data_IF_842073095411
#
_entry.id   IF_842073095411
#
_cell.length_a   1.000
_cell.length_b   1.000
_cell.length_c   1.000
_cell.angle_alpha   90.00
_cell.angle_beta   90.00
_cell.angle_gamma   90.00
#
_symmetry.space_group_name_H-M   'P 1'
#
loop_
_entity.id
_entity.type
_entity.pdbx_description
1 polymer ?
#
# COMPACT_ATOMS: atom_id res chain seq x y z
N UNK A 1 15.07 10.56 5.18
CA UNK A 1 14.20 9.40 5.35
C UNK A 1 13.71 8.98 3.59
N UNK A 2 13.14 7.84 3.87
CA UNK A 2 12.77 6.91 2.29
C UNK A 2 11.59 6.86 2.70
N UNK A 3 10.48 6.34 3.59
CA UNK A 3 9.08 6.67 4.01
C UNK A 3 8.90 7.07 4.93
N UNK A 4 7.76 7.62 5.40
CA UNK A 4 6.77 8.57 6.57
C UNK A 4 5.78 8.37 5.98
N UNK A 5 5.17 7.34 6.96
CA UNK A 5 3.28 7.22 7.51
C UNK A 5 3.11 7.78 8.04
N UNK A 6 1.54 8.52 7.83
CA UNK A 6 0.85 9.33 8.82
C UNK A 6 -0.76 8.53 9.16
N UNK A 7 -0.74 8.08 10.09
CA UNK A 7 -2.19 7.55 10.01
C UNK A 7 -2.55 7.53 11.97
N UNK A 8 -3.62 5.94 11.87
CA UNK A 8 -3.48 5.95 12.71
C UNK A 8 -2.97 4.59 13.48
N UNK A 9 -2.71 4.29 14.57
CA UNK A 9 -2.14 3.34 15.55
C UNK A 9 -2.78 2.67 16.53
N UNK A 10 -3.37 1.19 16.63
CA UNK A 10 -4.24 1.03 17.65
C UNK A 10 -3.19 -0.36 18.30
N UNK A 11 -3.97 -0.43 19.01
CA UNK A 11 -4.47 -2.71 19.34
C UNK A 11 -5.53 -2.80 18.66
N UNK A 12 -4.96 -3.98 18.36
CA UNK A 12 -5.82 -5.42 17.61
C UNK A 12 -5.68 -6.18 18.35
N UNK A 13 -7.34 -7.03 19.19
CA UNK A 13 -7.81 -8.04 19.81
C UNK A 13 -8.35 -8.68 18.72
N UNK A 14 -7.33 -9.79 18.88
CA UNK A 14 -7.80 -10.77 17.70
C UNK A 14 -8.53 -12.32 18.48
N UNK A 15 -9.22 -12.26 18.52
CA UNK A 15 -10.22 -13.71 18.81
C UNK A 15 -9.36 -14.77 18.73
N UNK A 16 -8.93 -15.44 19.80
CA UNK A 16 -8.49 -16.78 20.09
C UNK A 16 -8.85 -18.21 19.11
N UNK A 17 -10.07 -18.06 18.81
CA UNK A 17 -11.16 -19.22 18.39
C UNK A 17 -11.95 -18.18 17.49
N UNK A 18 -12.81 -19.01 16.14
CA UNK A 18 -13.54 -18.66 15.47
C UNK A 18 -15.17 -17.97 16.31
N UNK A 19 -15.66 -17.58 15.52
CA UNK A 19 -16.86 -17.35 16.07
C UNK A 19 -17.41 -15.77 16.60
N UNK A 20 -18.54 -14.92 17.07
CA UNK A 20 -18.53 -13.84 17.18
C UNK A 20 -18.18 -13.54 18.54
N UNK A 21 -17.66 -12.19 18.94
CA UNK A 21 -16.58 -11.71 19.99
C UNK A 21 -17.95 -11.60 21.27
N UNK A 22 -18.83 -11.85 21.24
CA UNK A 22 -19.89 -11.80 22.37
C UNK A 22 -19.44 -13.88 23.24
N UNK A 23 -18.81 -14.66 22.20
CA UNK A 23 -18.47 -15.78 22.14
C UNK A 23 -17.07 -16.30 22.68
N UNK A 24 -15.90 -15.30 22.26
CA UNK A 24 -14.60 -15.66 22.49
C UNK A 24 -14.34 -15.72 23.72
N UNK A 25 -13.92 -16.91 23.60
CA UNK A 25 -12.93 -17.47 25.11
C UNK A 25 -11.40 -16.52 25.36
N UNK A 26 -11.21 -15.68 24.60
CA UNK A 26 -10.17 -14.81 24.93
C UNK A 26 -9.44 -14.22 23.59
N UNK A 27 -8.41 -13.54 23.79
CA UNK A 27 -8.08 -12.65 23.05
C UNK A 27 -6.51 -12.56 22.69
N UNK A 28 -5.74 -12.51 21.76
CA UNK A 28 -4.84 -12.17 21.50
C UNK A 28 -4.08 -10.41 21.14
N UNK A 29 -3.07 -9.65 21.93
CA UNK A 29 -3.10 -8.82 21.36
C UNK A 29 -1.69 -8.53 20.59
N UNK A 30 -2.37 -7.65 19.18
CA UNK A 30 -1.27 -7.46 18.66
C UNK A 30 -1.43 -5.75 18.14
N UNK A 31 0.25 -5.09 17.19
CA UNK A 31 0.00 -3.96 17.01
C UNK A 31 -0.81 -3.39 16.12
N UNK A 32 -1.42 -2.83 15.68
CA UNK A 32 -2.05 -2.35 14.42
C UNK A 32 -2.63 -0.71 13.93
N UNK A 33 -2.83 -0.90 12.85
CA UNK A 33 -2.91 0.58 12.31
C UNK A 33 -2.48 0.82 10.76
N UNK A 34 -3.21 0.84 9.36
CA UNK A 34 -2.55 0.39 7.97
C UNK A 34 -1.42 1.41 7.58
N UNK A 35 -1.32 2.66 7.98
CA UNK A 35 -0.03 3.48 7.92
C UNK A 35 1.06 2.98 8.38
N UNK A 36 0.80 2.50 10.14
CA UNK A 36 1.98 1.81 11.01
C UNK A 36 2.54 0.44 10.25
N UNK A 37 1.76 -0.25 10.16
CA UNK A 37 1.85 -1.63 9.02
C UNK A 37 2.62 -1.39 7.91
N UNK A 38 2.59 -0.30 7.10
CA UNK A 38 3.25 0.19 5.98
C UNK A 38 4.58 0.98 6.24
N UNK A 39 4.44 1.18 7.27
CA UNK A 39 5.71 1.38 7.87
C UNK A 39 6.70 0.54 8.03
N UNK A 40 6.33 -0.35 9.16
CA UNK A 40 7.24 -1.65 9.50
C UNK A 40 7.50 -2.32 8.39
N UNK A 41 6.35 -2.64 7.37
CA UNK A 41 6.46 -3.91 6.61
C UNK A 41 7.74 -2.78 5.25
N UNK A 42 7.75 -1.83 5.55
CA UNK A 42 8.84 -0.74 4.99
C UNK A 42 10.06 -1.03 5.42
N UNK A 43 10.02 -1.01 6.32
CA UNK A 43 11.52 -0.91 7.29
C UNK A 43 12.03 -2.54 7.19
N UNK A 44 11.09 -3.22 7.05
CA UNK A 44 11.39 -5.01 7.49
C UNK A 44 12.25 -4.85 5.77
N UNK A 45 11.64 -4.90 4.74
CA UNK A 45 12.29 -4.82 3.40
C UNK A 45 13.52 -3.60 3.32
N UNK A 46 14.04 -2.76 4.12
CA UNK A 46 14.93 -2.69 4.10
C UNK A 46 15.50 -1.15 4.02
N UNK A 47 13.65 -0.24 3.93
CA UNK A 47 13.34 1.56 3.73
C UNK A 47 13.62 1.92 5.61
N UNK A 48 14.41 2.91 4.98
CA UNK A 48 14.21 3.62 6.30
C UNK A 48 13.19 4.46 6.72
N UNK A 49 12.20 3.81 7.21
CA UNK A 49 11.01 4.55 7.46
C UNK A 49 10.86 5.17 9.08
N UNK A 50 9.81 5.97 8.87
CA UNK A 50 9.67 6.78 10.16
C UNK A 50 7.56 7.19 10.39
N UNK A 51 7.21 7.14 11.54
CA UNK A 51 5.91 6.84 11.42
C UNK A 51 5.21 8.20 12.71
N UNK A 52 4.17 8.63 11.70
CA UNK A 52 3.60 10.22 12.36
C UNK A 52 2.07 9.69 13.13
N UNK A 53 1.91 10.16 14.21
CA UNK A 53 0.39 9.42 14.82
C UNK A 53 0.38 9.67 16.37
N UNK A 54 -0.44 9.43 16.63
CA UNK A 54 -0.76 10.00 18.27
C UNK A 54 -1.65 8.35 18.92
N UNK A 55 -0.93 7.76 20.12
CA UNK A 55 -1.37 7.18 21.35
C UNK A 55 -1.69 8.25 21.98
N UNK A 56 -2.46 6.74 23.19
CA UNK A 56 -2.82 6.94 24.22
C UNK A 56 -1.15 7.22 25.07
N UNK A 57 -0.85 7.80 26.72
CA UNK A 57 0.30 7.85 27.15
C UNK A 57 -0.61 6.77 28.21
N UNK A 58 -0.42 5.15 28.22
CA UNK A 58 -0.55 4.62 28.40
C UNK A 58 -0.21 3.47 27.98
N UNK A 59 -0.32 1.72 29.04
CA UNK A 59 0.64 0.78 28.63
C UNK A 59 0.25 0.08 27.04
N UNK A 60 -0.62 0.67 26.22
CA UNK A 60 -0.93 0.05 25.29
C UNK A 60 0.16 1.33 24.52
N UNK A 61 -0.12 2.29 24.35
CA UNK A 61 0.55 3.55 23.47
C UNK A 61 2.11 3.07 23.75
N UNK A 62 2.78 2.56 24.99
CA UNK A 62 3.67 2.31 25.66
C UNK A 62 4.18 1.19 24.17
N UNK A 63 3.54 0.23 24.29
CA UNK A 63 3.94 -0.92 23.64
C UNK A 63 3.99 -0.87 22.35
N UNK A 64 3.08 -0.18 21.60
CA UNK A 64 2.75 0.04 19.81
C UNK A 64 4.06 1.12 19.95
N UNK A 65 4.51 1.82 20.85
CA UNK A 65 5.79 2.72 20.41
C UNK A 65 7.20 1.50 20.70
N UNK A 66 7.19 0.49 21.41
CA UNK A 66 8.27 -0.51 21.61
C UNK A 66 8.15 -0.88 20.32
N UNK A 67 7.28 -1.82 19.81
CA UNK A 67 6.68 -2.52 18.74
C UNK A 67 7.38 -1.84 17.43
N UNK A 68 7.12 -0.50 17.18
CA UNK A 68 7.70 0.01 16.00
C UNK A 68 8.85 0.18 15.80
N UNK A 69 9.85 0.84 16.96
CA UNK A 69 10.89 0.94 17.33
C UNK A 69 11.67 -0.65 17.04
N UNK A 70 11.38 -1.43 17.94
CA UNK A 70 11.99 -2.66 17.94
C UNK A 70 11.93 -3.20 16.42
N UNK A 71 10.93 -2.94 15.29
CA UNK A 71 10.94 -2.92 13.84
C UNK A 71 11.70 -2.15 13.05
N UNK A 72 12.37 -1.36 13.63
CA UNK A 72 13.60 -0.18 12.89
C UNK A 72 12.46 1.32 12.43
N UNK A 73 11.47 1.68 12.64
CA UNK A 73 10.42 2.68 12.65
C UNK A 73 11.04 3.48 13.34
N UNK A 74 11.07 5.22 13.04
CA UNK A 74 11.66 6.40 13.29
C UNK A 74 10.67 6.47 13.90
N UNK A 75 10.11 6.95 15.45
CA UNK A 75 8.92 6.77 16.03
C UNK A 75 9.17 8.38 16.70
N UNK A 76 10.21 9.41 16.32
CA UNK A 76 10.25 11.16 16.50
C UNK A 76 8.97 11.59 16.36
N UNK A 77 8.11 11.02 15.24
CA UNK A 77 6.60 12.05 14.77
C UNK A 77 5.45 10.97 15.45
N UNK A 78 5.75 10.07 17.07
CA UNK A 78 4.56 9.25 17.55
C UNK A 78 4.55 10.05 18.84
N UNK A 79 3.63 10.62 18.99
CA UNK A 79 3.16 11.39 20.14
C UNK A 79 2.25 10.29 21.27
N UNK A 80 2.76 10.40 22.70
CA UNK A 80 1.75 10.10 23.50
C UNK A 80 0.59 10.73 24.16
N UNK A 81 -0.43 10.58 24.16
CA UNK A 81 -1.28 12.35 24.79
C UNK A 81 -1.89 11.16 25.76
N UNK A 82 -1.64 12.02 26.94
CA UNK A 82 -2.21 11.98 28.48
C UNK A 82 -4.17 12.38 27.95
N UNK A 83 -4.09 13.07 26.97
CA UNK A 83 -5.81 13.47 26.71
C UNK A 83 -6.82 12.59 26.31
N UNK A 84 -6.26 11.90 25.65
CA UNK A 84 -7.01 10.06 25.39
C UNK A 84 -6.08 8.87 25.44
N UNK A 85 -7.36 7.79 25.09
CA UNK A 85 -6.97 6.59 25.70
C UNK A 85 -6.03 5.99 23.68
N UNK A 86 -5.22 5.05 24.14
CA UNK A 86 -4.73 4.22 22.69
C UNK A 86 -6.31 3.84 22.56
N UNK A 87 -6.36 3.56 20.87
CA UNK A 87 -7.43 3.39 20.27
C UNK A 87 -7.22 1.39 20.07
N UNK A 88 -8.66 1.20 20.27
CA UNK A 88 -8.55 -0.25 20.44
C UNK A 88 -9.78 -0.74 19.51
N UNK A 89 -9.07 -2.06 18.45
CA UNK A 89 -9.99 -3.00 17.67
C UNK A 89 -9.90 -4.25 18.49
N UNK A 90 -11.45 -5.22 18.37
CA UNK A 90 -11.82 -6.44 18.59
C UNK A 90 -11.88 -6.77 17.32
N UNK A 91 -11.07 -8.01 17.16
CA UNK A 91 -11.22 -8.49 15.37
C UNK A 91 -12.00 -9.99 15.68
N UNK A 92 -12.73 -10.48 15.17
CA UNK A 92 -13.71 -11.99 15.10
C UNK A 92 -12.74 -12.17 13.85
N UNK A 93 -12.77 -13.67 13.82
CA UNK A 93 -12.17 -14.65 12.82
C UNK A 93 -13.69 -15.85 12.66
N UNK A 94 -14.15 -15.65 11.14
CA UNK A 94 -15.62 -16.17 10.59
C UNK A 94 -14.54 -17.19 9.93
N UNK A 95 -15.79 -18.40 9.91
CA UNK A 95 -14.78 -19.90 9.28
C UNK A 95 -14.32 -19.42 7.98
N UNK A 96 -15.09 -18.27 7.38
CA UNK A 96 -14.48 -18.31 6.28
C UNK A 96 -13.03 -17.32 5.80
N UNK A 97 -12.70 -17.27 7.01
CA UNK A 97 -11.46 -16.17 7.18
C UNK A 97 -11.78 -15.02 6.94
N UNK A 98 -12.90 -14.35 6.63
CA UNK A 98 -13.39 -13.18 6.70
C UNK A 98 -13.03 -12.93 8.48
N UNK A 99 -13.12 -11.19 8.32
CA UNK A 99 -13.33 -10.69 9.79
C UNK A 99 -14.05 -9.23 9.75
N UNK A 100 -14.67 -9.01 11.35
CA UNK A 100 -15.45 -8.69 11.63
C UNK A 100 -14.60 -7.61 12.83
N UNK A 101 -14.80 -6.50 12.51
CA UNK A 101 -14.18 -5.22 13.34
C UNK A 101 -15.26 -4.66 14.25
N UNK A 102 -15.13 -4.61 15.73
CA UNK A 102 -15.68 -3.76 16.57
C UNK A 102 -14.88 -2.92 17.15
N UNK A 103 -14.84 -1.43 17.10
CA UNK A 103 -13.99 0.02 17.21
C UNK A 103 -14.08 0.54 18.50
N UNK A 104 -13.27 0.28 19.51
CA UNK A 104 -13.47 1.30 20.49
C UNK A 104 -12.86 2.82 20.38
N UNK A 105 -13.33 3.54 19.05
CA UNK A 105 -12.69 4.78 18.81
C UNK A 105 -12.97 5.95 19.43
N UNK A 106 -14.19 5.94 20.68
CA UNK A 106 -14.42 7.24 20.63
C UNK A 106 -13.52 7.86 22.11
N UNK A 107 -12.91 9.38 21.75
CA UNK A 107 -12.92 10.49 22.76
C UNK A 107 -10.98 9.57 22.57
N UNK A 108 -10.17 8.97 21.64
CA UNK A 108 -8.85 7.91 21.51
C UNK A 108 -7.93 9.47 21.33
N UNK A 109 -6.53 8.84 21.24
CA UNK A 109 -6.28 9.77 21.72
C UNK A 109 -5.11 10.65 20.58
N UNK A 110 -5.77 10.10 19.40
CA UNK A 110 -5.30 10.53 17.71
C UNK A 110 -6.40 11.89 17.47
N UNK A 111 -7.73 12.00 18.61
CA UNK A 111 -8.98 12.85 18.41
C UNK A 111 -8.33 14.04 18.73
N UNK A 112 -6.97 14.27 19.48
CA UNK A 112 -6.50 15.15 20.51
C UNK A 112 -5.02 15.60 19.58
N UNK A 113 -5.32 14.91 18.44
CA UNK A 113 -3.86 15.78 17.84
C UNK A 113 -3.60 16.45 17.36
N UNK A 114 -2.36 17.63 17.35
CA UNK A 114 -2.05 19.02 17.00
C UNK A 114 -0.85 18.98 16.29
N UNK A 115 -0.99 19.57 14.83
CA UNK A 115 -0.08 20.36 13.72
C UNK A 115 1.37 21.00 14.99
N UNK A 116 1.26 21.38 16.04
CA UNK A 116 2.49 21.99 16.85
C UNK A 116 3.22 20.35 16.82
N UNK A 117 2.95 18.97 17.23
CA UNK A 117 3.56 18.44 18.10
C UNK A 117 3.71 17.15 16.79
N UNK A 118 3.74 17.43 15.38
CA UNK A 118 4.48 16.52 14.37
C UNK A 118 5.61 17.12 14.05
N UNK A 119 6.17 16.40 13.38
CA UNK A 119 7.75 16.46 12.77
C UNK A 119 7.14 16.94 11.23
N UNK A 120 7.43 18.28 10.49
CA UNK A 120 6.72 18.32 9.69
C UNK A 120 8.06 18.29 8.61
N UNK A 121 9.34 18.62 8.98
CA UNK A 121 10.72 18.47 8.30
C UNK A 121 10.69 16.79 8.77
N UNK A 122 10.32 15.75 9.28
CA UNK A 122 10.12 14.53 8.50
C UNK A 122 9.61 14.16 7.34
N UNK A 123 8.25 14.75 7.16
CA UNK A 123 7.74 15.01 5.84
C UNK A 123 8.76 15.39 5.07
N UNK A 124 9.31 16.34 5.07
CA UNK A 124 9.60 17.11 3.67
C UNK A 124 10.92 16.81 3.42
N UNK A 125 11.68 15.81 4.33
CA UNK A 125 12.81 15.06 3.87
C UNK A 125 12.61 13.68 3.39
N UNK A 126 11.44 13.32 3.43
CA UNK A 126 10.60 11.85 2.92
C UNK A 126 11.04 12.05 1.34
N UNK A 127 11.04 10.83 0.68
CA UNK A 127 11.30 10.52 -1.05
C UNK A 127 9.42 10.02 -0.83
N UNK A 128 8.49 9.39 -0.16
CA UNK A 128 7.51 9.15 0.09
C UNK A 128 6.93 9.06 1.31
N UNK A 129 5.59 10.36 1.24
CA UNK A 129 4.77 10.28 2.20
C UNK A 129 3.68 9.76 2.14
N UNK A 130 3.35 8.48 3.09
CA UNK A 130 1.87 7.75 2.70
C UNK A 130 0.89 8.09 3.83
N UNK A 131 -0.58 7.91 3.81
CA UNK A 131 -1.48 8.37 4.71
C UNK A 131 -2.79 7.40 4.15
N UNK A 132 -3.57 7.13 5.10
CA UNK A 132 -5.10 6.32 4.87
C UNK A 132 -6.08 7.31 5.29
N UNK A 133 -6.96 6.67 5.02
CA UNK A 133 -8.36 7.69 5.05
C UNK A 133 -8.75 7.81 6.57
N UNK A 134 -8.29 7.06 7.61
CA UNK A 134 -9.01 6.98 8.66
C UNK A 134 -8.67 8.29 9.86
N UNK A 135 -7.38 8.72 9.23
CA UNK A 135 -6.80 10.05 9.54
C UNK A 135 -7.57 11.21 9.53
N UNK A 136 -8.35 11.15 8.21
CA UNK A 136 -9.31 12.13 7.40
C UNK A 136 -10.84 12.17 8.39
N UNK A 137 -11.27 11.20 9.07
CA UNK A 137 -12.50 11.40 9.98
C UNK A 137 -12.53 12.15 11.37
N UNK A 138 -12.28 12.41 11.89
CA UNK A 138 -11.82 13.19 13.08
C UNK A 138 -11.21 14.79 12.76
N UNK A 139 -11.89 15.88 13.55
CA UNK A 139 -11.37 17.31 12.48
C UNK A 139 -9.82 17.64 13.20
N UNK A 140 -9.74 17.24 14.21
CA UNK A 140 -8.44 17.42 14.36
C UNK A 140 -7.33 16.50 14.10
N UNK A 141 -7.45 15.38 13.78
CA UNK A 141 -6.35 14.14 12.79
C UNK A 141 -6.72 14.54 11.35
N UNK A 142 -7.78 15.11 10.87
CA UNK A 142 -7.59 15.97 9.57
C UNK A 142 -7.08 16.64 9.49
N UNK A 143 -7.22 18.01 10.03
CA UNK A 143 -6.25 19.33 10.09
C UNK A 143 -4.41 18.68 10.23
N UNK A 144 -3.94 17.62 11.23
CA UNK A 144 -2.57 17.47 10.45
C UNK A 144 -2.18 16.51 9.36
N UNK A 145 -3.21 15.65 9.17
CA UNK A 145 -2.97 15.18 7.81
C UNK A 145 -2.93 16.29 6.51
N UNK A 146 -4.45 17.30 6.23
CA UNK A 146 -3.97 18.60 5.75
C UNK A 146 -2.62 18.72 5.63
N UNK A 147 -2.53 19.55 7.11
CA UNK A 147 -0.70 19.67 7.31
C UNK A 147 0.52 19.74 6.73
N UNK A 148 0.12 18.04 7.08
CA UNK A 148 1.57 17.48 6.17
C UNK A 148 1.26 16.91 5.06
N UNK A 149 0.21 16.87 4.18
CA UNK A 149 -0.13 16.79 2.58
C UNK A 149 0.58 18.39 2.02
N UNK A 150 -0.11 19.25 2.62
CA UNK A 150 0.80 20.87 2.16
C UNK A 150 2.37 20.66 2.19
N UNK A 151 2.87 20.07 3.64
CA UNK A 151 4.51 20.30 3.50
C UNK A 151 4.58 19.17 2.45
N UNK A 152 4.03 17.91 2.07
CA UNK A 152 4.59 16.70 1.54
C UNK A 152 4.46 17.39 0.04
N UNK A 153 3.36 18.20 -0.59
CA UNK A 153 2.90 18.96 -2.02
C UNK A 153 3.95 20.29 -1.70
N UNK A 154 4.00 20.61 -1.07
CA UNK A 154 5.29 22.15 -1.12
C UNK A 154 7.01 22.19 -1.27
N UNK A 155 6.68 20.11 -1.09
CA UNK A 155 8.28 19.78 -1.21
C UNK A 155 8.38 19.41 -2.92
N UNK A 156 9.56 19.84 -3.45
CA UNK A 156 9.40 19.00 -5.14
C UNK A 156 10.00 17.67 -5.52
N UNK A 157 10.80 17.59 -4.05
CA UNK A 157 10.99 15.34 -3.98
C UNK A 157 10.31 14.63 -3.02
N UNK A 158 9.36 15.29 -2.44
CA UNK A 158 8.23 14.30 -1.51
C UNK A 158 6.88 14.11 -2.53
N UNK A 159 7.34 12.35 -2.87
CA UNK A 159 5.70 11.68 -3.87
C UNK A 159 4.71 11.81 -2.65
N UNK A 160 3.01 11.85 -3.09
CA UNK A 160 2.82 11.57 -1.81
C UNK A 160 1.56 10.26 -2.40
N UNK A 161 1.39 9.36 -1.03
CA UNK A 161 0.58 7.71 -1.46
C UNK A 161 -0.19 8.02 -0.80
N UNK A 162 -1.26 7.54 -1.22
CA UNK A 162 -2.64 7.39 -0.06
C UNK A 162 -2.94 5.55 -0.48
N UNK A 163 -3.22 4.77 0.65
CA UNK A 163 -4.03 4.02 0.68
C UNK A 163 -5.35 4.34 1.87
N UNK A 164 -6.68 4.52 0.80
CA UNK A 164 -7.85 5.13 1.47
C UNK A 164 -8.56 3.83 2.57
N UNK A 165 -8.13 3.02 2.49
CA UNK A 165 -8.32 1.48 3.55
C UNK A 165 -9.85 1.54 4.15
N UNK A 166 -10.60 1.85 3.38
CA UNK A 166 -11.95 2.57 4.25
C UNK A 166 -13.06 1.58 5.09
N UNK A 167 -13.13 2.45 5.71
CA UNK A 167 -13.94 1.55 7.10
C UNK A 167 -15.05 2.33 7.52
N UNK A 168 -15.99 2.14 6.57
CA UNK A 168 -16.86 2.73 6.83
C UNK A 168 -18.18 2.83 7.92
N UNK A 169 -17.83 1.74 8.96
CA UNK A 169 -18.65 2.20 9.76
C UNK A 169 -17.77 3.17 11.03
N UNK A 170 -16.75 3.82 11.10
CA UNK A 170 -16.23 4.85 11.45
C UNK A 170 -15.94 6.00 10.79
N UNK A 171 -17.03 5.98 9.96
CA UNK A 171 -17.61 7.29 9.18
C UNK A 171 -18.56 7.39 9.57
N UNK A 172 -19.05 8.98 9.32
CA UNK A 172 -20.53 9.65 9.86
C UNK A 172 -21.52 9.14 8.52
N UNK A 173 -21.20 9.42 7.44
CA UNK A 173 -22.22 8.43 6.50
C UNK A 173 -20.80 7.89 5.32
N UNK A 174 -21.70 7.04 4.40
CA UNK A 174 -21.21 6.87 3.30
C UNK A 174 -20.77 7.76 2.38
N UNK A 175 -21.54 8.76 1.95
CA UNK A 175 -21.46 9.91 0.77
C UNK A 175 -20.09 10.57 2.13
N UNK A 176 -20.27 11.18 2.86
CA UNK A 176 -18.99 11.91 3.48
C UNK A 176 -17.63 11.19 3.04
N UNK A 177 -17.10 9.94 3.62
CA UNK A 177 -16.28 9.09 3.40
C UNK A 177 -16.43 9.43 1.88
N UNK A 178 -17.21 8.85 0.86
CA UNK A 178 -16.62 8.89 -0.32
C UNK A 178 -16.40 10.76 -1.19
N UNK A 179 -17.19 11.57 -0.54
CA UNK A 179 -16.10 12.63 -0.71
C UNK A 179 -15.26 13.44 0.01
N UNK A 180 -14.79 12.62 1.00
CA UNK A 180 -13.65 13.58 1.73
C UNK A 180 -12.10 12.63 0.65
N UNK A 181 -12.65 11.35 0.73
CA UNK A 181 -11.45 10.25 0.09
C UNK A 181 -10.82 11.09 -1.07
N UNK A 182 -12.08 10.93 -2.19
CA UNK A 182 -12.05 11.51 -3.40
C UNK A 182 -11.41 13.02 -3.44
N UNK A 183 -11.99 14.13 -2.95
CA UNK A 183 -10.70 15.19 -2.81
C UNK A 183 -9.39 15.64 -2.13
N UNK A 184 -8.96 13.95 -1.28
CA UNK A 184 -7.65 13.85 -0.11
C UNK A 184 -7.46 13.18 -1.56
N UNK A 185 -7.37 12.36 -2.81
CA UNK A 185 -6.97 11.38 -3.46
C UNK A 185 -6.40 12.20 -4.63
N UNK A 186 -7.25 13.70 -4.64
CA UNK A 186 -6.68 14.55 -5.86
C UNK A 186 -5.28 15.19 -5.90
N UNK A 187 -4.68 15.05 -4.90
CA UNK A 187 -3.46 15.66 -4.66
C UNK A 187 -2.86 14.24 -4.22
N UNK A 188 -2.75 13.11 -4.84
CA UNK A 188 -1.74 12.09 -4.28
C UNK A 188 -1.19 11.69 -5.90
N UNK A 189 -0.24 10.69 -5.40
CA UNK A 189 0.64 10.61 -6.78
C UNK A 189 0.83 9.47 -7.21
N UNK A 190 0.50 8.92 -6.14
CA UNK A 190 0.10 6.99 -6.00
C UNK A 190 -1.13 6.85 -5.01
N UNK A 191 -2.33 6.09 -5.81
CA UNK A 191 -3.43 5.26 -4.77
C UNK A 191 -2.98 4.06 -5.02
N UNK A 192 -3.58 3.47 -3.82
CA UNK A 192 -4.21 2.13 -3.93
C UNK A 192 -5.16 2.34 -3.26
N UNK A 193 -6.01 1.33 -3.65
CA UNK A 193 -7.37 0.95 -3.18
C UNK A 193 -7.31 -0.66 -3.42
N UNK A 194 -8.40 -1.32 -2.89
CA UNK A 194 -8.79 -2.51 -2.98
C UNK A 194 -9.80 -2.82 -4.56
N UNK A 195 -10.63 -3.98 -4.83
CA UNK A 195 -11.93 -3.55 -5.91
C UNK A 195 -12.96 -2.94 -5.39
N UNK A 196 -13.36 -3.59 -3.86
CA UNK A 196 -14.66 -2.72 -3.14
C UNK A 196 -14.37 -1.50 -2.82
N UNK A 197 -13.33 -0.86 -2.78
CA UNK A 197 -13.27 0.67 -2.60
C UNK A 197 -13.35 1.04 -4.09
N UNK A 198 -12.58 0.71 -5.01
CA UNK A 198 -12.82 1.35 -6.34
C UNK A 198 -14.71 1.12 -6.80
N UNK A 199 -15.06 -0.15 -6.46
CA UNK A 199 -16.83 0.19 -6.74
C UNK A 199 -17.21 1.19 -6.10
N UNK A 200 -16.97 1.50 -4.77
CA UNK A 200 -17.75 2.14 -3.53
C UNK A 200 -17.25 3.66 -4.06
N UNK A 201 -16.19 4.04 -4.39
CA UNK A 201 -15.23 5.46 -4.96
C UNK A 201 -16.13 5.77 -6.16
N UNK A 202 -16.07 4.88 -7.19
CA UNK A 202 -16.42 5.23 -8.93
C UNK A 202 -17.78 4.96 -8.95
N UNK A 203 -18.49 3.83 -8.03
CA UNK A 203 -20.00 3.20 -8.39
C UNK A 203 -19.68 2.31 -10.05
N UNK A 204 -18.71 2.17 -10.82
CA UNK A 204 -18.27 1.00 -11.13
C UNK A 204 -18.28 -0.32 -10.90
N UNK A 205 -19.10 -1.01 -11.80
CA UNK A 205 -18.39 -2.81 -11.54
C UNK A 205 -17.52 -3.43 -11.95
N UNK A 206 -17.25 -3.27 -13.33
CA UNK A 206 -16.29 -2.88 -13.96
C UNK A 206 -14.66 -2.86 -13.60
N UNK A 207 -13.95 -3.36 -13.35
CA UNK A 207 -12.33 -3.52 -12.67
C UNK A 207 -12.12 -1.99 -13.72
N UNK A 208 -11.91 -2.35 -15.18
CA UNK A 208 -11.02 -1.36 -15.65
C UNK A 208 -11.87 0.24 -16.23
N UNK A 209 -13.30 -0.18 -16.18
CA UNK A 209 -14.16 0.92 -16.66
C UNK A 209 -14.06 1.73 -14.94
N UNK A 210 -13.77 1.03 -13.77
CA UNK A 210 -13.43 1.80 -12.24
C UNK A 210 -12.11 2.28 -12.32
N UNK A 211 -11.63 2.04 -12.73
CA UNK A 211 -9.96 2.64 -13.23
C UNK A 211 -9.98 3.32 -13.48
N UNK A 212 -10.69 3.87 -14.78
CA UNK A 212 -10.78 4.55 -15.73
C UNK A 212 -11.67 5.81 -15.42
N UNK A 213 -12.52 5.62 -14.63
CA UNK A 213 -13.74 6.53 -13.73
C UNK A 213 -12.76 7.18 -12.66
N UNK A 214 -12.08 6.53 -12.35
CA UNK A 214 -10.62 6.85 -10.99
C UNK A 214 -9.72 8.02 -11.16
N UNK A 215 -9.30 7.77 -12.69
CA UNK A 215 -8.40 8.41 -13.49
C UNK A 215 -8.92 10.12 -13.75
N UNK A 216 -10.51 10.33 -13.65
CA UNK A 216 -10.80 11.72 -13.86
C UNK A 216 -10.78 12.09 -12.49
N UNK A 217 -10.76 11.47 -11.42
CA UNK A 217 -10.22 12.30 -10.03
C UNK A 217 -8.91 13.02 -9.54
N UNK A 218 -8.27 11.93 -10.17
CA UNK A 218 -6.81 11.43 -9.73
C UNK A 218 -5.81 11.54 -11.15
N UNK A 219 -4.51 12.57 -11.26
CA UNK A 219 -3.83 11.79 -12.46
C UNK A 219 -2.62 10.70 -11.53
N UNK A 220 -2.69 10.55 -10.17
CA UNK A 220 -2.38 9.04 -9.43
C UNK A 220 -1.61 7.80 -10.30
N UNK A 221 -0.92 7.81 -9.92
CA UNK A 221 -0.77 6.55 -10.01
C UNK A 221 -1.60 5.61 -9.49
N UNK A 222 -2.40 4.55 -10.50
CA UNK A 222 -4.15 3.51 -9.54
C UNK A 222 -2.84 2.68 -9.55
N UNK A 223 -3.47 1.62 -8.37
CA UNK A 223 -3.10 0.30 -8.07
C UNK A 223 -4.25 -0.75 -7.28
N UNK A 224 -5.23 -1.68 -7.91
CA UNK A 224 -5.82 -2.06 -7.31
C UNK A 224 -5.45 -3.64 -6.94
N UNK A 225 -6.24 -3.79 -5.72
CA UNK A 225 -5.44 -5.38 -5.26
C UNK A 225 -7.19 -5.98 -5.37
N UNK A 226 -6.79 -7.36 -5.85
CA UNK A 226 -7.63 -8.19 -6.02
C UNK A 226 -7.93 -9.53 -5.11
N UNK A 227 -7.02 -9.39 -4.02
CA UNK A 227 -6.96 -10.62 -3.32
C UNK A 227 -6.12 -12.08 -4.12
N UNK A 228 -6.92 -12.97 -3.78
CA UNK A 228 -6.00 -14.15 -5.01
C UNK A 228 -6.38 -14.29 -6.70
N UNK A 229 -6.61 -13.14 -6.81
CA UNK A 229 -6.47 -12.27 -8.70
C UNK A 229 -5.40 -11.87 -8.74
N UNK A 230 -4.70 -11.44 -7.53
CA UNK A 230 -3.50 -10.19 -7.95
C UNK A 230 -3.88 -8.87 -7.79
N UNK A 231 -3.54 -8.34 -8.78
CA UNK A 231 -3.53 -6.52 -8.65
C UNK A 231 -3.51 -5.98 -9.88
N UNK A 232 -4.44 -4.87 -10.45
CA UNK A 232 -4.48 -4.43 -11.37
C UNK A 232 -3.91 -3.01 -11.34
N UNK A 233 -3.28 -2.29 -12.43
CA UNK A 233 -2.43 -0.87 -12.29
C UNK A 233 -2.77 0.13 -13.64
N UNK A 234 -2.79 0.99 -13.42
CA UNK A 234 -2.75 2.15 -14.46
C UNK A 234 -1.71 3.41 -13.55
N UNK A 235 -0.82 3.88 -14.64
CA UNK A 235 -0.02 4.95 -14.50
C UNK A 235 0.00 5.78 -16.12
N UNK A 236 -0.37 6.57 -16.11
CA UNK A 236 -0.25 7.01 -17.26
C UNK A 236 -0.75 6.17 -18.64
N UNK A 237 -0.26 5.88 -19.46
CA UNK A 237 -0.61 5.16 -20.99
C UNK A 237 -0.23 3.66 -20.33
N UNK A 238 -0.03 3.24 -19.16
CA UNK A 238 0.48 2.15 -18.74
C UNK A 238 -0.36 1.39 -17.86
N UNK A 239 -0.72 0.31 -18.35
CA UNK A 239 -1.81 -0.32 -17.43
C UNK A 239 -2.14 -1.88 -17.73
N UNK A 240 -2.23 -2.49 -17.13
CA UNK A 240 -2.51 -4.27 -16.97
C UNK A 240 -2.95 -4.72 -15.32
N UNK A 241 -2.31 -5.88 -15.52
CA UNK A 241 -3.35 -7.00 -14.53
C UNK A 241 -1.37 -7.53 -14.17
N UNK A 242 -1.35 -8.34 -12.76
CA UNK A 242 -0.06 -9.49 -12.65
C UNK A 242 -1.04 -10.08 -11.55
N UNK A 243 -0.87 -11.65 -11.51
CA UNK A 243 -1.73 -12.54 -10.91
C UNK A 243 -0.49 -12.61 -9.64
N UNK A 244 -1.60 -12.95 -8.75
CA UNK A 244 -1.29 -13.19 -7.53
C UNK A 244 -0.75 -14.70 -7.34
N UNK A 245 0.31 -14.75 -6.09
CA UNK A 245 0.92 -15.95 -5.47
C UNK A 245 0.12 -16.61 -5.06
N UNK A 246 0.79 -18.45 -5.37
CA UNK A 246 -0.16 -19.27 -4.57
C UNK A 246 0.45 -19.25 -3.47
N UNK A 247 -0.07 -19.28 -2.51
CA UNK A 247 0.29 -19.45 -1.01
C UNK A 247 -1.33 -20.17 0.17
N UNK A 248 -0.66 -20.69 0.77
CA UNK A 248 -1.22 -21.23 2.19
C UNK A 248 -1.95 -20.06 2.69
N UNK A 249 -2.96 -19.45 2.57
CA UNK A 249 -3.11 -18.14 3.46
C UNK A 249 -3.81 -18.42 4.71
N UNK A 250 -3.50 -17.91 5.81
CA UNK A 250 -3.30 -18.30 7.04
C UNK A 250 -4.57 -16.83 7.89
N UNK A 251 -4.04 -15.79 7.49
CA UNK A 251 -4.41 -14.60 8.03
C UNK A 251 -4.52 -13.28 6.61
N UNK A 252 -5.27 -12.61 6.34
CA UNK A 252 -4.99 -11.60 5.29
C UNK A 252 -4.65 -10.11 6.11
N UNK A 253 -4.46 -9.88 7.28
CA UNK A 253 -4.04 -8.85 7.41
C UNK A 253 -3.24 -8.24 7.47
N UNK A 254 -3.18 -6.95 6.67
CA UNK A 254 -1.82 -6.55 6.45
C UNK A 254 -1.79 -6.74 5.22
N UNK A 255 -1.62 -7.48 4.55
CA UNK A 255 -1.63 -7.77 2.95
C UNK A 255 -1.53 -7.04 2.36
N UNK A 256 -2.46 -5.90 2.35
CA UNK A 256 -2.27 -5.05 2.08
C UNK A 256 -1.69 -3.88 1.80
N UNK A 257 -1.14 -3.72 3.30
CA UNK A 257 0.13 -2.56 3.88
C UNK A 257 0.97 -2.96 2.89
N UNK A 258 1.52 -4.38 3.39
CA UNK A 258 2.45 -5.25 2.65
C UNK A 258 2.64 -5.01 0.83
N UNK A 259 1.52 -5.21 0.36
CA UNK A 259 1.63 -5.40 -1.02
C UNK A 259 1.94 -3.38 -1.40
N UNK A 260 1.31 -2.48 -0.62
CA UNK A 260 1.71 -1.19 -0.26
C UNK A 260 3.63 -0.76 -0.23
N UNK A 261 3.58 -1.63 1.09
CA UNK A 261 5.17 -1.37 1.09
C UNK A 261 6.23 -2.01 -0.23
N UNK A 262 6.01 -3.30 -0.59
CA UNK A 262 6.77 -3.74 -1.85
C UNK A 262 6.71 -3.27 -2.80
N UNK A 263 5.53 -2.02 -2.85
CA UNK A 263 5.75 -1.19 -4.31
C UNK A 263 6.34 -0.01 -4.27
N UNK A 264 6.01 0.31 -2.98
CA UNK A 264 6.99 1.33 -2.57
C UNK A 264 8.26 1.35 -2.67
N UNK A 265 8.69 0.25 -2.03
CA UNK A 265 10.42 -0.26 -2.34
C UNK A 265 11.13 -0.34 -3.78
N UNK A 266 10.35 -0.91 -4.57
CA UNK A 266 10.76 -0.82 -5.95
C UNK A 266 10.72 0.30 -6.85
N UNK A 267 9.94 1.29 -6.50
CA UNK A 267 10.00 2.46 -6.46
C UNK A 267 10.81 3.55 -5.97
N UNK A 268 10.49 3.66 -4.53
CA UNK A 268 12.21 4.39 -4.13
C UNK A 268 13.70 3.68 -4.41
N UNK A 269 13.90 2.72 -5.11
CA UNK A 269 14.91 2.34 -5.35
C UNK A 269 15.51 2.57 -6.63
N UNK A 270 15.07 3.38 -7.18
CA UNK A 270 14.70 4.34 -8.87
C UNK A 270 15.23 5.23 -8.18
N UNK A 271 16.89 5.41 -9.09
CA UNK A 271 17.59 7.20 -8.39
C UNK A 271 16.80 8.24 -8.85
N UNK A 272 16.62 9.38 -8.13
CA UNK A 272 16.17 10.56 -8.88
C UNK A 272 14.63 11.28 -8.42
N UNK A 273 14.03 11.90 -9.49
CA UNK A 273 13.00 12.08 -8.68
C UNK A 273 11.14 11.78 -8.79
N UNK A 274 10.71 11.02 -7.81
CA UNK A 274 9.72 10.09 -7.82
C UNK A 274 8.57 10.63 -8.55
N UNK A 275 8.41 11.70 -8.10
CA UNK A 275 7.29 12.30 -9.24
C UNK A 275 7.37 12.75 -10.39
N UNK A 276 8.68 12.48 -10.98
CA UNK A 276 9.29 12.38 -12.22
C UNK A 276 9.03 11.25 -12.96
N UNK A 277 8.77 10.17 -12.01
CA UNK A 277 8.52 8.71 -13.22
C UNK A 277 7.64 8.63 -13.98
N UNK A 278 7.99 8.38 -15.17
CA UNK A 278 7.04 7.54 -15.80
C UNK A 278 7.86 5.99 -16.64
N UNK A 279 6.94 5.16 -15.66
CA UNK A 279 7.65 3.50 -15.60
C UNK A 279 7.12 2.97 -16.84
N UNK A 280 7.40 2.37 -18.03
CA UNK A 280 6.71 1.33 -18.73
C UNK A 280 5.98 0.22 -18.05
N UNK A 281 4.98 -0.09 -18.82
CA UNK A 281 4.41 -1.31 -18.58
C UNK A 281 4.80 -2.42 -18.15
N UNK A 282 6.16 -2.82 -18.82
CA UNK A 282 6.85 -3.73 -18.43
C UNK A 282 7.58 -3.61 -16.70
N UNK A 283 7.98 -2.33 -16.27
CA UNK A 283 8.80 -2.23 -15.22
C UNK A 283 7.40 -2.00 -14.34
N UNK A 284 6.18 -1.45 -14.83
CA UNK A 284 5.16 -1.69 -13.49
C UNK A 284 4.81 -3.07 -13.06
N UNK A 285 4.68 -4.17 -14.15
CA UNK A 285 4.31 -5.22 -13.72
C UNK A 285 5.40 -6.05 -13.25
N UNK A 286 7.10 -5.56 -13.26
CA UNK A 286 7.63 -5.79 -12.08
C UNK A 286 7.69 -5.68 -10.88
N UNK A 287 7.06 -4.49 -10.98
CA UNK A 287 7.15 -3.53 -9.34
C UNK A 287 5.81 -4.80 -8.44
N UNK A 288 4.57 -4.36 -9.30
CA UNK A 288 3.32 -5.57 -8.54
C UNK A 288 3.54 -6.76 -8.38
N UNK A 289 4.30 -7.21 -9.36
CA UNK A 289 4.63 -8.12 -8.99
C UNK A 289 5.83 -8.74 -7.58
N UNK A 290 6.49 -7.63 -7.58
CA UNK A 290 7.40 -7.97 -5.98
C UNK A 290 6.14 -7.76 -5.06
N UNK A 291 4.77 -6.58 -5.04
CA UNK A 291 4.17 -6.09 -4.19
C UNK A 291 3.43 -6.99 -3.82
N UNK A 292 3.23 -8.22 -4.90
CA UNK A 292 2.10 -9.25 -4.58
C UNK A 292 3.02 -10.31 -4.34
N UNK A 293 4.49 -10.36 -4.33
CA UNK A 293 4.96 -11.42 -3.50
C UNK A 293 5.35 -10.78 -2.10
N UNK A 294 4.88 -9.72 -1.59
CA UNK A 294 5.20 -8.86 -0.22
C UNK A 294 3.91 -9.58 0.37
N UNK A 295 2.99 -8.86 -0.38
CA UNK A 295 1.67 -9.37 0.08
C UNK A 295 0.94 -10.48 0.39
N UNK A 296 1.21 -11.27 -0.37
CA UNK A 296 1.07 -13.06 -0.55
C UNK A 296 1.71 -13.42 0.86
N UNK A 297 3.22 -13.36 1.03
CA UNK A 297 3.64 -13.88 2.27
C UNK A 297 3.06 -13.20 3.40
N UNK A 298 2.53 -12.14 3.38
CA UNK A 298 1.96 -11.58 4.48
C UNK A 298 0.75 -12.18 5.36
N UNK A 299 -0.11 -12.80 4.30
CA UNK A 299 -0.87 -13.73 4.45
C UNK A 299 -0.86 -15.34 5.08
N UNK A 300 1.00 -15.49 5.16
CA UNK A 300 0.88 -16.82 5.30
C UNK A 300 1.61 -17.25 7.09
N UNK A 301 0.92 -15.97 7.72
CA UNK A 301 1.52 -15.93 9.19
C UNK A 301 0.08 -15.18 9.49
N UNK A 302 -0.05 -15.62 11.18
CA UNK A 302 -0.60 -14.51 12.01
C UNK A 302 -0.59 -13.43 12.31
N UNK A 303 -1.50 -12.11 12.35
CA UNK A 303 -1.60 -10.86 12.49
C UNK A 303 -1.00 -10.49 11.42
N UNK A 304 -0.65 -8.61 11.32
CA UNK A 304 0.00 -7.84 10.23
C UNK A 304 1.74 -7.80 10.43
N UNK A 305 2.09 -6.94 11.62
CA UNK A 305 3.48 -7.70 12.11
C UNK A 305 4.41 -8.32 11.85
N UNK A 306 4.10 -9.36 12.57
CA UNK A 306 4.77 -10.45 12.69
C UNK A 306 5.03 -11.33 11.36
N UNK A 307 3.62 -11.20 10.09
CA UNK A 307 3.83 -11.63 8.90
C UNK A 307 4.60 -11.30 7.79
N UNK A 308 5.08 -9.56 7.83
CA UNK A 308 5.90 -9.09 6.95
C UNK A 308 7.16 -9.83 6.51
N UNK A 309 6.91 -10.11 5.18
CA UNK A 309 8.16 -10.38 4.93
C UNK A 309 9.52 -10.08 5.08
N UNK A 310 10.70 -10.73 5.19
CA UNK A 310 12.24 -10.10 4.87
C UNK A 310 12.54 -9.90 2.99
N UNK A 311 13.62 -9.08 2.75
CA UNK A 311 13.89 -9.05 1.08
C UNK A 311 14.31 -10.86 0.67
N UNK A 312 14.89 -11.53 1.52
CA UNK A 312 15.52 -12.42 1.84
C UNK A 312 13.85 -13.89 0.98
N UNK A 313 12.89 -14.02 2.12
CA UNK A 313 11.53 -14.52 1.57
C UNK A 313 10.79 -14.61 0.52
N UNK A 314 11.08 -12.73 -0.01
CA UNK A 314 10.42 -12.54 -1.14
C UNK A 314 11.04 -12.96 -2.40
N UNK A 315 12.70 -12.72 -2.57
CA UNK A 315 13.31 -13.02 -3.33
C UNK A 315 13.35 -14.64 -3.70
N UNK A 316 12.91 -15.65 -2.27
CA UNK A 316 12.89 -17.56 -2.81
C UNK A 316 11.60 -17.14 -3.41
N UNK A 317 10.69 -16.86 -3.28
CA UNK A 317 8.99 -17.03 -3.35
C UNK A 317 9.24 -16.51 -4.76
N UNK A 318 9.75 -15.65 -5.84
CA UNK A 318 9.46 -15.05 -7.22
C UNK A 318 11.04 -15.84 -7.83
N UNK A 319 11.61 -16.66 -7.34
CA UNK A 319 12.45 -17.73 -7.68
C UNK A 319 11.52 -18.82 -7.72
N UNK A 320 11.15 -19.61 -7.11
CA UNK A 320 10.15 -20.69 -7.24
C UNK A 320 9.51 -20.24 -8.40
N UNK A 321 8.66 -19.10 -8.70
CA UNK A 321 7.24 -19.24 -9.10
C UNK A 321 8.15 -18.92 -10.65
N UNK A 322 9.37 -18.93 -11.04
CA UNK A 322 9.99 -18.97 -12.53
C UNK A 322 10.20 -20.26 -12.68
N UNK A 323 10.76 -21.20 -11.76
CA UNK A 323 10.43 -22.84 -11.86
C UNK A 323 9.20 -23.05 -12.58
N UNK A 324 8.42 -22.99 -11.84
CA UNK A 324 7.05 -23.70 -12.07
C UNK A 324 6.00 -23.08 -13.67
N UNK A 325 7.07 -21.98 -14.40
CA UNK A 325 6.40 -21.83 -15.65
C UNK A 325 6.80 -22.81 -16.60
N UNK A 326 5.62 -23.24 -17.72
CA UNK A 326 6.19 -24.30 -18.49
C UNK A 326 7.52 -23.67 -19.34
N UNK A 327 8.42 -24.22 -19.82
CA UNK A 327 9.47 -23.57 -20.91
C UNK A 327 9.02 -23.02 -21.76
N UNK A 328 7.68 -23.37 -22.36
CA UNK A 328 7.21 -22.82 -23.86
C UNK A 328 6.88 -21.21 -23.88
N UNK A 329 6.77 -20.42 -22.58
CA UNK A 329 6.90 -19.42 -22.86
C UNK A 329 7.86 -18.07 -23.01
N UNK A 330 9.70 -19.07 -22.64
CA UNK A 330 10.63 -18.43 -22.30
C UNK A 330 11.06 -18.03 -23.80
N UNK A 331 10.18 -18.68 -24.99
CA UNK A 331 11.02 -18.70 -26.77
C UNK A 331 10.62 -17.43 -27.16
N UNK A 332 10.00 -16.37 -26.18
CA UNK A 332 9.04 -15.23 -27.00
C UNK A 332 10.12 -14.01 -26.85
N UNK A 333 10.92 -13.92 -25.84
CA UNK A 333 11.78 -12.95 -25.44
C UNK A 333 13.16 -12.74 -25.82
N UNK A 334 13.29 -13.75 -26.69
CA UNK A 334 14.80 -14.07 -27.09
C UNK A 334 14.99 -13.68 -28.80
N UNK A 335 14.09 -13.52 -29.46
CA UNK A 335 14.21 -13.02 -30.99
C UNK A 335 14.73 -11.37 -31.44
N UNK A 336 14.57 -10.46 -30.42
CA UNK A 336 15.31 -9.27 -31.13
C UNK A 336 16.79 -8.92 -31.08
N UNK A 337 17.43 -9.76 -31.12
CA UNK A 337 19.02 -9.56 -31.67
C UNK A 337 19.58 -10.99 -32.79
N UNK A 338 19.35 -10.66 -33.66
CA UNK A 338 20.13 -10.51 -35.23
C UNK A 338 19.46 -10.81 -36.30
N UNK A 339 19.55 -9.67 -36.83
CA UNK A 339 20.01 -9.78 -38.58
C UNK A 339 20.13 -8.02 -38.58
N UNK A 340 21.33 -7.57 -39.12
CA UNK A 340 22.48 -7.17 -39.39
C UNK A 340 22.98 -7.84 -40.84
N UNK A 341 22.33 -7.87 -41.53
CA UNK A 341 23.20 -8.32 -43.13
C UNK A 341 23.35 -7.32 -43.90
N UNK A 342 24.73 -7.74 -44.02
CA UNK A 342 25.84 -6.91 -44.85
C UNK A 342 25.18 -6.48 -46.62
N UNK A 343 25.17 -4.74 -47.52
CA UNK A 343 24.65 -5.06 -48.53
C UNK A 343 25.71 -5.02 -49.77
N UNK A 344 26.19 -6.00 -50.23
CA UNK A 344 26.77 -5.83 -51.59
C UNK A 344 26.87 -7.08 -52.72
N UNK A 345 25.95 -6.75 -53.55
CA UNK A 345 26.65 -7.60 -54.71
C UNK A 345 25.82 -6.58 -55.71
N UNK A 346 26.23 -6.36 -56.92
CA UNK A 346 26.05 -5.84 -57.95
C UNK A 346 25.58 -7.45 -58.89
N UNK A 347 24.17 -7.08 -60.20
CA UNK A 347 24.36 -7.30 -60.96
C UNK A 347 23.20 -6.95 -62.08
N UNK A 348 23.39 -6.02 -63.55
CA UNK A 348 22.77 -5.86 -63.83
C UNK A 348 22.76 -6.97 -65.18
N UNK A 349 21.48 -7.18 -65.95
CA UNK A 349 21.36 -6.73 -67.51
C UNK A 349 19.81 -6.42 -67.67
N UNK A 350 20.05 -5.63 -68.67
CA UNK A 350 19.21 -5.22 -69.86
C UNK A 350 18.17 -6.88 -70.42
N UNK A 351 17.18 -5.79 -71.16
CA UNK A 351 16.76 -6.07 -72.39
C UNK A 351 15.24 -6.22 -72.34
N UNK A 352 14.32 -5.17 -72.76
CA UNK A 352 13.92 -4.31 -74.58
C UNK A 352 12.43 -5.02 -74.37
N UNK A 353 11.55 -4.03 -75.17
CA UNK A 353 10.92 -3.65 -76.15
C UNK A 353 9.22 -4.71 -75.42
N UNK A 354 8.66 -3.81 -76.08
CA UNK A 354 7.22 -3.49 -77.08
C UNK A 354 5.92 -3.24 -76.36
N UNK A 355 5.39 -2.76 -77.05
CA UNK A 355 4.41 -1.96 -76.81
C UNK A 355 3.27 -1.03 -76.06
#
# INVERSE_FOLDING_TARGET
>A
MDLVCLGELLIDFVATAPGPLRTAPGFVKAAGGAPANVAVAGSRLGLRTGFIGTAGKDDFGFFLKEELQKNGVDVRGLHLSSKGRTPLAFVSLKESAERDFLFYWQNTADHFMSVKEIPLSMVRSSKVFHYGSISLIHPASRRVTQAALRCALGSNNTLVSCDPNVRLNLWPSSHRARATILKTIETAHLVKINEEELKFLTRKRDLFSGIHAMSRFTDAAILVTRGVRGAAFRWSDSEGEVPAFPVAAIDSTGAGDGFVAGFLNQMIAIPGNLRKLRPCTETLTRWVRYANAVGALATTRRGAIPAFPTPGEVANLLKSDHATLPRSRQGILDTSRSKRGDPRSTDRPRTRNDK
#
